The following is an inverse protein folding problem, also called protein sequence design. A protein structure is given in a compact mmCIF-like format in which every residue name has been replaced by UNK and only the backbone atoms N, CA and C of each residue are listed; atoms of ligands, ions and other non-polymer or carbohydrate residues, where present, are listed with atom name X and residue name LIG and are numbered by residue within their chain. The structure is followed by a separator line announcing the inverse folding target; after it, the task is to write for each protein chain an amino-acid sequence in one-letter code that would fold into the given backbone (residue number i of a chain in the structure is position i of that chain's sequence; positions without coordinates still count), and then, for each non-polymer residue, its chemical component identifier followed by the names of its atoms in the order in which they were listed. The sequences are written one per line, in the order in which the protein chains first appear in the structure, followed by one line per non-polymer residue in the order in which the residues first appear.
data_IF_713384541273
#
_entry.id   IF_713384541273
#
_cell.length_a   1.000
_cell.length_b   1.000
_cell.length_c   1.000
_cell.angle_alpha   90.00
_cell.angle_beta   90.00
_cell.angle_gamma   90.00
#
_symmetry.space_group_name_H-M   'P 1'
#
loop_
_entity.id
_entity.type
_entity.pdbx_description
1 polymer ?
#
# COMPACT_ATOMS: atom_id res chain seq x y z
N UNK A 1 23.15 -14.51 4.88
CA UNK A 1 22.16 -15.17 6.24
C UNK A 1 20.36 -14.79 5.94
N UNK A 2 19.84 -15.65 5.64
CA UNK A 2 18.53 -15.82 5.36
C UNK A 2 17.58 -15.46 6.86
N UNK A 3 17.21 -13.82 6.60
CA UNK A 3 16.31 -13.71 7.29
C UNK A 3 15.23 -14.16 7.89
N UNK A 4 15.02 -14.87 7.27
CA UNK A 4 13.56 -15.37 6.81
C UNK A 4 13.98 -16.55 7.59
N UNK A 5 14.93 -17.46 8.52
CA UNK A 5 15.03 -18.53 8.80
C UNK A 5 15.21 -18.25 10.40
N UNK A 6 15.35 -16.87 10.74
CA UNK A 6 15.30 -16.42 12.12
C UNK A 6 14.23 -16.86 12.81
N UNK A 7 14.26 -18.01 13.94
CA UNK A 7 13.01 -18.31 14.45
C UNK A 7 11.72 -17.72 14.67
N UNK A 8 11.72 -16.81 15.17
CA UNK A 8 10.81 -16.22 15.78
C UNK A 8 9.87 -15.38 14.11
N UNK A 9 10.54 -14.94 12.98
CA UNK A 9 10.22 -14.87 11.77
C UNK A 9 9.23 -16.18 11.12
N UNK A 10 10.17 -17.41 11.04
CA UNK A 10 9.70 -18.39 10.67
C UNK A 10 8.29 -18.76 11.10
N UNK A 11 8.38 -18.26 12.80
CA UNK A 11 7.36 -19.18 13.41
C UNK A 11 5.70 -18.30 13.01
N UNK A 12 6.81 -16.77 12.69
CA UNK A 12 5.30 -16.02 12.43
C UNK A 12 4.84 -16.49 11.05
N UNK A 13 5.94 -16.67 10.21
CA UNK A 13 5.36 -17.25 8.19
C UNK A 13 4.77 -18.56 8.80
N UNK A 14 5.10 -19.32 9.08
CA UNK A 14 3.98 -20.67 9.48
C UNK A 14 2.94 -20.57 10.03
N UNK A 15 3.00 -19.53 11.13
CA UNK A 15 1.44 -19.17 11.66
C UNK A 15 0.45 -18.83 10.89
N UNK A 16 0.99 -17.62 10.19
CA UNK A 16 0.25 -16.81 9.21
C UNK A 16 -0.30 -17.81 7.77
N UNK A 17 1.01 -18.59 7.34
CA UNK A 17 0.59 -19.66 6.28
C UNK A 17 -0.39 -20.69 6.62
N UNK A 18 -0.29 -21.34 7.90
CA UNK A 18 -1.61 -21.93 8.52
C UNK A 18 -3.26 -21.63 8.50
N UNK A 19 -2.68 -19.97 8.97
CA UNK A 19 -4.09 -19.46 9.09
C UNK A 19 -4.81 -18.76 8.19
N UNK A 20 -4.03 -18.80 6.82
CA UNK A 20 -4.27 -18.75 6.08
C UNK A 20 -5.03 -20.20 5.08
N UNK A 21 -4.12 -20.89 4.83
CA UNK A 21 -5.00 -22.36 5.00
C UNK A 21 -6.31 -22.72 5.18
N UNK A 22 -6.06 -22.54 6.48
CA UNK A 22 -7.34 -22.86 7.87
C UNK A 22 -8.70 -22.11 6.71
N UNK A 23 -8.34 -20.49 6.71
CA UNK A 23 -9.27 -19.82 6.27
C UNK A 23 -9.47 -20.11 4.99
N UNK A 24 -8.99 -20.34 3.78
CA UNK A 24 -9.00 -20.81 2.30
C UNK A 24 -10.14 -22.30 2.43
N UNK A 25 -9.38 -23.15 3.64
CA UNK A 25 -10.41 -24.83 3.45
C UNK A 25 -11.68 -23.81 4.06
N UNK A 26 -11.86 -23.46 5.38
CA UNK A 26 -13.31 -22.95 5.54
C UNK A 26 -14.18 -22.35 3.97
N UNK A 27 -13.72 -21.38 3.31
CA UNK A 27 -13.90 -20.25 2.23
C UNK A 27 -14.56 -21.39 1.34
N UNK A 28 -13.36 -22.15 1.18
CA UNK A 28 -14.16 -23.56 -0.31
C UNK A 28 -15.28 -23.72 -0.95
N UNK A 29 -16.08 -24.36 0.63
CA UNK A 29 -17.21 -24.67 0.48
C UNK A 29 -18.58 -23.82 -0.09
N UNK A 30 -18.13 -22.36 0.05
CA UNK A 30 -18.81 -21.35 0.04
C UNK A 30 -18.36 -20.72 -1.98
N UNK A 31 -16.92 -20.53 -2.17
CA UNK A 31 -16.52 -20.01 -3.14
C UNK A 31 -15.80 -20.60 -3.99
N UNK A 32 -15.77 -22.20 -3.99
CA UNK A 32 -15.05 -22.98 -4.73
C UNK A 32 -13.50 -22.71 -5.20
N UNK A 33 -13.51 -22.66 -6.32
CA UNK A 33 -11.78 -22.77 -6.84
C UNK A 33 -11.13 -20.68 -6.71
N UNK A 34 -12.18 -20.06 -6.10
CA UNK A 34 -11.76 -18.46 -5.89
C UNK A 34 -11.42 -18.33 -4.30
N UNK A 35 -11.81 -19.84 -3.71
CA UNK A 35 -11.50 -19.65 -1.99
C UNK A 35 -9.86 -18.58 -1.86
N UNK A 36 -9.03 -19.37 -1.99
CA UNK A 36 -7.63 -18.43 -2.16
C UNK A 36 -7.60 -16.70 -2.53
N UNK A 37 -8.34 -16.57 -3.46
CA UNK A 37 -8.42 -15.00 -3.59
C UNK A 37 -9.42 -14.58 -2.93
N UNK A 38 -10.39 -14.93 -2.47
CA UNK A 38 -11.12 -14.10 -1.46
C UNK A 38 -10.68 -14.28 0.10
N UNK A 39 -9.90 -15.58 0.36
CA UNK A 39 -8.97 -15.92 1.51
C UNK A 39 -8.12 -14.59 1.79
N UNK A 40 -7.29 -13.90 1.02
CA UNK A 40 -6.41 -13.16 0.30
C UNK A 40 -7.14 -11.55 0.73
N UNK A 41 -8.15 -11.52 -0.07
CA UNK A 41 -9.07 -10.42 0.35
C UNK A 41 -9.84 -10.03 1.51
N UNK A 42 -10.34 -10.94 2.64
CA UNK A 42 -10.60 -10.91 3.65
C UNK A 42 -9.26 -10.84 4.83
N UNK A 43 -8.20 -11.24 4.63
CA UNK A 43 -6.78 -10.89 5.41
C UNK A 43 -6.91 -9.58 5.47
N UNK A 44 -6.57 -8.95 3.79
CA UNK A 44 -6.30 -7.77 3.29
C UNK A 44 -7.09 -6.48 4.00
N UNK A 45 -8.56 -7.08 3.96
CA UNK A 45 -9.73 -6.51 5.11
C UNK A 45 -9.38 -6.33 6.30
N UNK A 46 -9.33 -7.54 7.17
CA UNK A 46 -8.92 -7.53 8.50
C UNK A 46 -7.72 -6.63 8.98
N UNK A 47 -6.57 -6.73 8.20
CA UNK A 47 -5.45 -6.03 8.75
C UNK A 47 -5.46 -4.56 8.12
N UNK A 48 -6.47 -4.09 7.41
CA UNK A 48 -6.62 -2.82 7.18
C UNK A 48 -8.18 -2.38 8.12
N UNK A 49 -9.06 -3.19 9.08
CA UNK A 49 -9.89 -2.99 9.80
C UNK A 49 -9.01 -2.37 11.11
N UNK A 50 -7.62 -3.59 11.46
CA UNK A 50 -7.04 -3.49 12.30
C UNK A 50 -6.47 -2.05 12.64
N UNK A 51 -5.80 -1.49 11.15
CA UNK A 51 -5.08 0.06 10.64
C UNK A 51 -5.97 0.78 10.55
N UNK A 52 -7.01 1.00 10.49
CA UNK A 52 -8.00 2.13 10.80
C UNK A 52 -7.55 3.58 11.94
N UNK A 53 -7.06 2.98 13.08
CA UNK A 53 -6.69 4.23 14.15
C UNK A 53 -5.50 4.96 13.26
N UNK A 54 -4.59 4.10 13.12
CA UNK A 54 -3.71 4.88 12.13
C UNK A 54 -3.69 5.70 11.27
N UNK A 55 -4.81 4.85 10.15
CA UNK A 55 -5.33 5.94 8.77
C UNK A 55 -5.97 7.11 10.04
N UNK A 56 -6.68 7.48 10.90
CA UNK A 56 -7.36 8.50 11.34
C UNK A 56 -6.21 9.20 11.76
N UNK A 57 -4.87 8.81 12.31
CA UNK A 57 -4.04 9.96 12.82
C UNK A 57 -2.87 10.17 11.52
N UNK A 58 -3.42 9.70 10.82
CA UNK A 58 -2.50 10.25 9.11
C UNK A 58 -3.42 11.45 8.63
N UNK A 59 -4.91 11.48 8.54
CA UNK A 59 -5.71 12.47 7.84
C UNK A 59 -5.10 13.42 9.31
N UNK A 60 -5.32 13.59 10.32
CA UNK A 60 -5.44 14.38 10.74
C UNK A 60 -3.71 15.07 10.83
N UNK A 61 -2.41 14.12 10.81
CA UNK A 61 -1.64 14.94 10.57
C UNK A 61 -1.53 15.69 8.98
N UNK A 62 -2.32 15.18 7.92
CA UNK A 62 -2.65 15.57 6.88
C UNK A 62 -3.38 17.46 6.58
N UNK A 63 -3.97 17.10 7.75
CA UNK A 63 -4.97 18.45 8.09
C UNK A 63 -4.00 19.26 9.00
N UNK A 64 -3.36 19.01 9.75
CA UNK A 64 -2.23 19.83 10.32
C UNK A 64 -1.17 20.37 9.52
N UNK A 65 -1.01 19.40 8.57
CA UNK A 65 0.26 20.08 7.98
C UNK A 65 -0.35 21.04 6.41
N UNK A 66 -1.62 20.90 6.24
CA UNK A 66 -1.79 21.75 5.05
C UNK A 66 -2.14 23.47 5.75
N UNK A 67 -2.94 23.28 7.36
CA UNK A 67 -3.22 24.55 8.12
C UNK A 67 -1.77 25.11 8.31
N UNK A 68 -0.60 24.18 8.42
CA UNK A 68 1.13 25.34 8.79
C UNK A 68 1.30 25.29 7.27
N UNK A 69 1.21 25.08 5.99
CA UNK A 69 1.67 25.38 4.70
C UNK A 69 2.22 26.90 4.75
N UNK A 70 0.94 27.43 5.29
CA UNK A 70 0.88 29.32 4.33
C UNK A 70 2.19 29.95 5.45
N UNK A 71 2.48 29.32 6.65
CA UNK A 71 3.29 29.80 7.41
C UNK A 71 4.81 29.35 7.30
N UNK A 72 4.54 28.19 6.99
CA UNK A 72 6.08 27.40 6.59
C UNK A 72 6.57 28.22 5.16
N UNK A 73 5.50 27.90 4.08
CA UNK A 73 6.08 29.46 3.11
C UNK A 73 6.98 30.54 3.35
N UNK A 74 5.58 30.98 4.40
CA UNK A 74 6.57 32.52 4.75
C UNK A 74 7.89 32.45 5.69
N UNK A 75 8.28 31.56 6.34
CA UNK A 75 9.36 31.29 6.77
C UNK A 75 10.63 31.03 5.81
N UNK A 76 10.21 30.12 4.97
CA UNK A 76 10.72 29.75 3.61
C UNK A 76 11.51 30.86 2.78
N UNK A 77 10.49 32.16 2.49
CA UNK A 77 10.79 33.34 1.94
C UNK A 77 11.90 33.92 2.99
N UNK A 78 11.21 34.10 4.23
CA UNK A 78 11.97 35.28 4.94
C UNK A 78 13.54 35.00 5.38
N UNK A 79 14.02 33.23 5.53
CA UNK A 79 15.01 32.89 5.67
C UNK A 79 15.58 32.06 4.77
N UNK A 80 15.09 32.27 3.39
CA UNK A 80 15.59 31.03 2.32
C UNK A 80 17.28 31.30 2.18
N UNK A 81 17.81 32.06 2.86
CA UNK A 81 19.36 32.26 2.92
C UNK A 81 20.38 32.18 3.94
N UNK A 82 19.51 31.70 4.92
CA UNK A 82 19.60 31.01 6.42
C UNK A 82 18.93 29.71 6.50
N UNK A 83 19.36 28.63 6.43
CA UNK A 83 18.92 27.41 6.60
C UNK A 83 18.61 26.91 8.17
N UNK A 84 19.88 27.20 8.55
CA UNK A 84 20.07 26.84 10.38
C UNK A 84 19.31 27.58 10.81
N UNK A 85 18.67 28.91 10.62
CA UNK A 85 17.52 29.70 11.67
C UNK A 85 16.05 29.16 10.41
N UNK A 86 16.06 28.87 9.26
CA UNK A 86 14.89 28.14 8.84
C UNK A 86 14.82 27.21 9.30
N UNK A 87 15.40 26.34 9.92
CA UNK A 87 15.25 25.13 10.73
C UNK A 87 14.62 24.92 11.50
N UNK A 88 15.14 25.86 12.62
CA UNK A 88 15.28 26.44 14.01
C UNK A 88 13.70 26.76 14.57
N UNK A 89 13.34 27.66 13.10
CA UNK A 89 11.96 28.44 12.91
C UNK A 89 10.97 27.70 12.55
N UNK A 90 11.24 26.60 11.82
CA UNK A 90 10.30 25.42 11.03
C UNK A 90 9.80 24.42 12.12
N UNK A 91 10.98 24.33 12.96
CA UNK A 91 10.72 23.43 14.43
C UNK A 91 10.05 24.14 15.38
N UNK A 92 10.21 25.22 15.53
CA UNK A 92 9.59 25.84 16.49
C UNK A 92 7.85 26.27 16.15
N UNK A 93 7.77 26.54 15.07
CA UNK A 93 6.08 26.62 14.40
C UNK A 93 5.75 25.28 14.69
N UNK A 94 6.47 24.09 14.73
CA UNK A 94 5.91 22.93 14.83
C UNK A 94 5.23 22.66 16.31
N UNK A 95 6.42 22.74 16.83
CA UNK A 95 6.29 22.85 18.17
C UNK A 95 4.70 23.61 19.01
N UNK A 96 5.04 25.23 18.56
CA UNK A 96 4.19 25.92 19.70
C UNK A 96 2.94 25.56 18.60
N UNK A 97 2.67 24.82 17.78
CA UNK A 97 1.20 24.45 16.92
C UNK A 97 0.68 22.51 17.83
N UNK A 98 1.81 22.22 18.29
CA UNK A 98 1.43 21.23 18.78
C UNK A 98 2.16 19.47 17.49
N UNK A 99 2.20 19.99 16.62
CA UNK A 99 2.84 19.30 15.32
C UNK A 99 3.86 18.36 15.45
N UNK A 100 3.75 17.38 14.97
CA UNK A 100 5.07 16.80 14.64
C UNK A 100 5.88 16.72 12.83
N UNK A 101 6.79 17.30 12.52
CA UNK A 101 7.24 17.08 10.82
C UNK A 101 6.81 15.25 10.56
N UNK A 102 7.29 14.41 11.86
CA UNK A 102 7.25 12.90 11.79
C UNK A 102 6.03 12.19 11.37
N UNK A 103 4.86 13.01 12.24
CA UNK A 103 3.57 12.62 12.05
C UNK A 103 2.76 11.90 10.55
N UNK A 104 3.18 12.02 9.79
CA UNK A 104 3.15 11.36 8.17
C UNK A 104 3.86 10.44 8.36
N UNK A 105 5.37 9.67 8.70
CA UNK A 105 5.61 8.59 8.49
C UNK A 105 5.39 7.01 9.07
N UNK A 106 4.55 7.23 10.43
CA UNK A 106 4.02 6.34 10.88
C UNK A 106 3.14 4.99 10.33
N UNK A 107 2.23 5.28 9.39
CA UNK A 107 2.04 4.40 8.17
C UNK A 107 2.60 3.63 7.71
N UNK A 108 3.86 4.20 7.05
CA UNK A 108 5.06 3.82 6.69
C UNK A 108 5.42 2.99 7.33
N UNK A 109 5.91 3.08 8.86
CA UNK A 109 6.18 2.14 9.40
C UNK A 109 5.52 1.06 10.10
N UNK A 110 4.21 1.47 10.24
CA UNK A 110 2.64 0.37 10.55
C UNK A 110 2.60 -0.61 9.11
N UNK A 111 2.84 0.09 8.45
CA UNK A 111 2.35 -1.02 7.13
C UNK A 111 4.02 -1.91 6.49
N UNK A 112 4.68 -1.55 6.79
CA UNK A 112 6.10 -2.44 6.27
C UNK A 112 6.27 -3.94 7.17
N UNK A 113 5.78 -3.79 8.32
CA UNK A 113 5.22 -5.36 8.36
C UNK A 113 4.10 -6.39 8.30
N UNK A 114 3.46 -5.72 7.13
CA UNK A 114 2.51 -6.39 7.08
C UNK A 114 2.72 -6.52 5.57
N UNK A 115 3.37 -6.19 4.68
CA UNK A 115 3.71 -6.26 3.70
C UNK A 115 4.84 -6.96 2.98
N UNK A 116 5.90 -7.00 3.99
CA UNK A 116 7.05 -7.80 4.51
C UNK A 116 6.38 -9.19 4.39
N UNK A 117 5.34 -9.46 5.87
CA UNK A 117 5.03 -10.81 5.62
C UNK A 117 4.15 -11.27 4.39
N UNK A 118 3.30 -10.32 3.83
CA UNK A 118 2.56 -10.82 2.69
C UNK A 118 3.25 -10.96 1.46
N UNK A 119 4.57 -10.30 1.07
CA UNK A 119 5.68 -10.86 0.22
C UNK A 119 6.15 -11.95 0.55
N UNK A 120 6.64 -11.86 1.95
CA UNK A 120 7.52 -13.60 2.25
C UNK A 120 6.86 -14.40 2.06
N UNK A 121 5.39 -14.44 2.67
CA UNK A 121 4.68 -15.71 2.48
C UNK A 121 4.27 -16.33 1.21
N UNK A 122 3.84 -15.09 -0.08
CA UNK A 122 3.81 -15.60 -1.36
C UNK A 122 5.02 -15.52 -2.20
N UNK A 123 6.25 -14.87 -2.18
CA UNK A 123 7.60 -15.47 -3.14
C UNK A 123 8.09 -16.50 -2.78
N UNK A 124 8.15 -17.30 -1.12
CA UNK A 124 9.38 -18.21 -0.74
C UNK A 124 8.12 -19.52 -0.73
N UNK A 125 8.88 -20.18 -2.03
CA UNK A 125 8.46 -21.67 -2.33
C UNK A 125 8.17 -23.01 -1.07
N UNK A 126 9.16 -22.19 -0.25
CA UNK A 126 8.97 -23.50 1.63
C UNK A 126 9.17 -22.04 2.32
N UNK A 127 7.91 -22.33 3.64
CA UNK A 127 7.95 -21.53 4.66
C UNK A 127 8.26 -22.55 5.77
N UNK A 128 8.90 -22.00 6.63
CA UNK A 128 9.02 -22.67 7.97
C UNK A 128 9.53 -24.34 7.56
N UNK A 129 10.25 -24.73 6.81
CA UNK A 129 10.84 -25.99 6.61
C UNK A 129 9.91 -26.36 5.24
N UNK A 130 8.90 -26.12 5.06
CA UNK A 130 7.99 -26.72 4.31
C UNK A 130 7.60 -26.28 3.17
N UNK A 131 6.73 -27.24 2.35
CA UNK A 131 6.62 -26.56 0.64
C UNK A 131 5.60 -25.63 0.87
N UNK A 132 5.19 -24.13 0.11
CA UNK A 132 4.42 -23.69 0.55
C UNK A 132 2.79 -24.23 -0.22
N UNK A 133 2.09 -24.79 0.06
CA UNK A 133 0.76 -24.91 -0.67
C UNK A 133 -0.16 -24.16 -1.05
N UNK A 134 0.62 -22.66 -0.65
CA UNK A 134 -0.80 -21.78 -1.17
C UNK A 134 -0.28 -21.04 -2.48
N UNK A 135 1.08 -21.99 -3.31
CA UNK A 135 1.38 -21.39 -4.55
C UNK A 135 0.60 -22.41 -5.22
N UNK A 136 0.21 -23.43 -4.93
CA UNK A 136 -0.48 -24.21 -5.80
C UNK A 136 -1.88 -23.97 -5.89
N UNK A 137 -2.53 -22.72 -5.28
CA UNK A 137 -3.71 -22.55 -5.45
C UNK A 137 -3.93 -21.41 -6.71
N UNK A 138 -4.84 -21.71 -7.36
CA UNK A 138 -4.75 -20.17 -8.63
C UNK A 138 -6.05 -19.57 -8.28
N UNK A 139 -6.26 -18.38 -9.37
CA UNK A 139 -7.47 -17.74 -9.33
C UNK A 139 -7.96 -17.45 -11.06
N UNK A 140 -8.86 -18.28 -10.81
CA UNK A 140 -9.23 -18.63 -12.22
C UNK A 140 -8.51 -19.41 -13.59
N UNK A 141 -7.41 -20.35 -12.84
CA UNK A 141 -6.82 -20.53 -13.60
C UNK A 141 -5.60 -19.91 -13.40
N UNK A 142 -5.20 -18.95 -12.82
CA UNK A 142 -3.72 -18.09 -12.89
C UNK A 142 -3.40 -18.97 -11.68
N UNK A 143 -1.89 -19.19 -11.19
CA UNK A 143 -1.06 -19.57 -10.32
C UNK A 143 -0.91 -18.26 -9.56
N UNK A 144 -1.51 -18.08 -8.33
CA UNK A 144 -1.02 -16.92 -6.88
C UNK A 144 0.45 -16.72 -6.77
N UNK A 145 1.29 -17.40 -7.14
CA UNK A 145 2.66 -17.09 -7.13
C UNK A 145 3.15 -16.79 -8.28
N UNK A 146 2.29 -16.52 -9.56
CA UNK A 146 3.01 -16.04 -10.61
C UNK A 146 2.70 -14.21 -10.79
N UNK A 147 3.89 -14.09 -11.56
CA UNK A 147 4.14 -12.98 -11.84
C UNK A 147 3.52 -12.39 -13.49
N UNK A 148 3.07 -11.23 -13.92
CA UNK A 148 3.29 -10.95 -15.19
C UNK A 148 4.56 -11.02 -16.01
N UNK A 149 5.56 -10.25 -15.37
CA UNK A 149 6.32 -10.15 -15.97
C UNK A 149 7.88 -11.46 -16.01
N UNK A 150 7.29 -12.26 -15.12
CA UNK A 150 8.16 -13.10 -15.02
C UNK A 150 7.40 -14.54 -16.40
N UNK A 151 6.22 -14.46 -15.96
CA UNK A 151 6.00 -15.50 -17.40
C UNK A 151 6.03 -14.70 -18.68
N UNK A 152 5.64 -13.45 -18.79
CA UNK A 152 6.65 -12.95 -20.23
C UNK A 152 7.77 -13.33 -20.35
N UNK A 153 8.51 -13.06 -19.56
CA UNK A 153 10.28 -13.42 -19.75
C UNK A 153 10.56 -14.67 -19.61
N UNK A 154 9.41 -15.41 -19.22
CA UNK A 154 10.24 -17.16 -19.99
C UNK A 154 9.19 -17.40 -20.74
N UNK A 155 8.55 -16.49 -21.28
CA UNK A 155 7.52 -17.23 -22.65
C UNK A 155 6.44 -18.15 -22.07
N UNK A 156 6.06 -18.24 -20.95
CA UNK A 156 5.64 -19.20 -20.09
C UNK A 156 3.83 -18.42 -20.14
N UNK A 157 3.70 -17.06 -20.60
CA UNK A 157 2.55 -16.35 -20.27
C UNK A 157 1.23 -16.88 -21.09
N UNK A 158 0.75 -17.77 -20.23
CA UNK A 158 -1.33 -18.32 -20.78
C UNK A 158 -2.04 -17.15 -21.49
N UNK A 159 -3.06 -17.44 -21.73
CA UNK A 159 -4.30 -16.06 -22.28
C UNK A 159 -4.98 -16.27 -20.93
N UNK A 160 -5.25 -17.11 -20.01
CA UNK A 160 -5.62 -17.18 -18.77
C UNK A 160 -5.09 -16.03 -17.78
N UNK A 161 -3.56 -15.82 -17.97
CA UNK A 161 -2.56 -15.16 -17.01
C UNK A 161 -2.94 -13.69 -17.68
N UNK A 162 -2.74 -13.55 -18.97
CA UNK A 162 -3.14 -12.14 -19.38
C UNK A 162 -4.26 -11.40 -19.05
N UNK A 163 -5.76 -12.34 -18.80
CA UNK A 163 -6.65 -11.62 -18.76
C UNK A 163 -6.47 -11.21 -17.35
N UNK A 164 -6.65 -11.90 -16.82
CA UNK A 164 -6.33 -11.81 -15.28
C UNK A 164 -5.59 -10.84 -14.40
N UNK A 165 -4.58 -10.87 -14.92
CA UNK A 165 -3.45 -9.51 -14.78
C UNK A 165 -4.10 -8.01 -15.40
N UNK A 166 -4.68 -8.49 -16.38
CA UNK A 166 -5.46 -7.11 -17.19
C UNK A 166 -6.18 -7.06 -16.76
N UNK A 167 -7.26 -7.33 -16.06
CA UNK A 167 -8.46 -7.22 -15.04
C UNK A 167 -8.07 -6.32 -14.16
N UNK A 168 -7.09 -6.82 -13.06
CA UNK A 168 -6.41 -6.63 -12.18
C UNK A 168 -5.89 -5.09 -12.20
N UNK A 169 -5.02 -4.99 -13.53
CA UNK A 169 -4.31 -3.69 -14.15
C UNK A 169 -5.17 -2.70 -14.17
N UNK A 170 -6.43 -2.83 -14.67
CA UNK A 170 -7.15 -1.97 -14.83
C UNK A 170 -7.92 -1.71 -14.23
N UNK A 171 -8.19 -2.28 -12.59
CA UNK A 171 -8.97 -1.86 -11.24
C UNK A 171 -7.83 -1.36 -10.62
N UNK A 172 -7.17 -1.09 -10.79
CA UNK A 172 -5.79 -0.87 -9.89
C UNK A 172 -5.66 0.50 -10.76
N UNK A 173 -6.00 0.90 -12.14
CA UNK A 173 -5.40 2.11 -12.89
C UNK A 173 -6.72 2.79 -12.42
N UNK A 174 -8.07 2.11 -12.68
CA UNK A 174 -9.07 2.92 -12.39
C UNK A 174 -9.51 3.58 -10.88
N UNK A 175 -8.96 2.90 -9.99
CA UNK A 175 -8.51 3.70 -8.55
C UNK A 175 -7.53 4.24 -8.48
N UNK A 176 -6.69 4.29 -9.32
CA UNK A 176 -5.68 5.34 -8.98
C UNK A 176 -6.04 6.43 -10.24
N UNK A 177 -6.87 6.66 -11.30
CA UNK A 177 -7.67 7.74 -11.71
C UNK A 177 -8.65 8.40 -10.87
N UNK A 178 -9.63 7.47 -10.29
CA UNK A 178 -10.37 8.19 -9.44
C UNK A 178 -9.58 8.76 -8.22
N UNK A 179 -8.82 8.60 -7.58
CA UNK A 179 -8.10 8.78 -6.87
C UNK A 179 -7.45 10.37 -7.19
N UNK A 180 -6.94 10.55 -8.34
CA UNK A 180 -6.21 11.59 -8.77
C UNK A 180 -7.81 12.48 -9.24
N UNK A 181 -8.78 12.25 -9.57
CA UNK A 181 -9.87 13.02 -10.19
C UNK A 181 -10.21 13.54 -8.52
N UNK A 182 -10.21 12.74 -7.33
CA UNK A 182 -10.83 13.48 -6.05
C UNK A 182 -10.23 13.60 -5.07
N UNK A 183 -8.71 13.46 -5.29
CA UNK A 183 -8.08 13.60 -4.48
C UNK A 183 -6.83 14.58 -4.36
N UNK A 184 -7.22 15.39 -5.87
CA UNK A 184 -6.00 16.19 -6.22
C UNK A 184 -4.65 16.75 -4.94
N UNK A 185 -4.08 16.07 -5.02
CA UNK A 185 -2.73 16.28 -3.91
C UNK A 185 -2.47 17.80 -4.29
N UNK A 186 -2.42 18.59 -2.92
CA UNK A 186 -2.20 20.40 -3.27
C UNK A 186 -0.66 20.62 -3.61
N UNK A 187 -0.12 20.74 -4.82
CA UNK A 187 1.35 21.04 -5.10
C UNK A 187 1.33 22.72 -4.69
N UNK A 188 2.44 22.93 -4.53
CA UNK A 188 2.53 24.44 -3.81
C UNK A 188 3.00 25.23 -5.79
N UNK A 189 2.43 25.93 -5.73
CA UNK A 189 1.90 26.83 -7.14
C UNK A 189 3.74 27.18 -7.52
N UNK A 190 4.61 27.69 -6.52
CA UNK A 190 5.83 27.95 -6.34
C UNK A 190 6.95 26.75 -6.66
N UNK A 191 6.39 25.75 -6.97
CA UNK A 191 7.00 24.37 -7.36
C UNK A 191 7.54 24.24 -8.73
N UNK A 192 8.25 23.85 -9.30
CA UNK A 192 9.03 23.36 -10.76
C UNK A 192 8.00 22.82 -10.97
N UNK A 193 7.47 22.83 -12.31
CA UNK A 193 6.49 22.07 -13.28
C UNK A 193 6.45 20.49 -12.98
N UNK A 194 7.55 20.32 -13.51
CA UNK A 194 7.40 18.68 -13.29
C UNK A 194 7.47 18.17 -12.08
N UNK A 195 7.26 19.12 -10.82
CA UNK A 195 6.50 18.51 -9.45
C UNK A 195 5.19 18.10 -9.76
N UNK A 196 4.76 18.91 -10.37
CA UNK A 196 3.06 18.82 -10.71
C UNK A 196 2.90 17.62 -11.52
N UNK A 197 3.75 17.38 -12.06
CA UNK A 197 3.45 15.86 -13.23
C UNK A 197 3.83 15.02 -13.04
N UNK A 198 5.45 14.20 -11.90
CA UNK A 198 5.58 13.58 -11.19
C UNK A 198 4.04 12.98 -10.18
N UNK A 199 4.14 14.18 -9.24
CA UNK A 199 2.69 13.60 -8.35
C UNK A 199 1.58 13.36 -9.17
N UNK A 200 0.96 13.28 -10.02
CA UNK A 200 0.22 13.07 -11.10
C UNK A 200 0.29 11.81 -11.71
N UNK A 201 1.24 11.01 -11.31
CA UNK A 201 1.92 9.74 -12.09
C UNK A 201 1.95 9.08 -10.73
N UNK A 202 2.27 9.56 -9.41
CA UNK A 202 2.70 8.43 -8.03
C UNK A 202 1.55 7.05 -7.98
N UNK A 203 0.11 7.76 -8.25
CA UNK A 203 -1.06 6.89 -7.66
C UNK A 203 -1.11 5.56 -9.07
N UNK A 204 -0.32 5.66 -10.18
CA UNK A 204 -0.40 4.44 -10.95
C UNK A 204 0.72 3.98 -10.90
N UNK A 205 2.28 4.02 -9.97
CA UNK A 205 2.94 3.39 -9.80
C UNK A 205 2.81 2.19 -9.18
N UNK A 206 1.98 1.61 -8.26
CA UNK A 206 1.11 0.54 -7.83
C UNK A 206 0.69 -0.31 -9.19
N UNK A 207 0.12 0.35 -10.13
CA UNK A 207 -0.35 -0.57 -11.10
C UNK A 207 1.10 -1.28 -12.06
N UNK A 208 2.12 -0.42 -12.35
CA UNK A 208 3.36 -0.73 -12.50
C UNK A 208 4.17 -1.86 -11.67
N UNK A 209 3.75 -1.56 -10.52
CA UNK A 209 4.49 -2.66 -9.42
C UNK A 209 3.23 -3.97 -9.41
N UNK A 210 2.37 -3.84 -10.07
CA UNK A 210 1.48 -4.98 -9.74
C UNK A 210 1.75 -6.58 -10.86
N UNK A 211 2.38 -5.74 -11.74
CA UNK A 211 2.73 -6.83 -13.20
C UNK A 211 4.57 -7.40 -12.32
N UNK A 212 5.06 -6.98 -11.49
CA UNK A 212 6.12 -7.84 -11.20
C UNK A 212 6.41 -8.06 -10.03
N UNK A 213 4.93 -8.02 -9.04
CA UNK A 213 4.85 -8.97 -8.33
C UNK A 213 4.02 -10.57 -8.27
N UNK A 214 4.28 -11.29 -7.56
CA UNK A 214 3.08 -12.37 -7.62
C UNK A 214 1.46 -12.06 -7.76
N UNK A 215 0.62 -13.12 -8.34
CA UNK A 215 -0.66 -12.82 -8.41
C UNK A 215 -1.70 -12.08 -7.30
N UNK A 216 -0.85 -13.08 -5.97
CA UNK A 216 -1.51 -12.74 -4.72
C UNK A 216 -1.27 -11.14 -3.99
N UNK A 217 0.21 -10.88 -4.65
CA UNK A 217 0.31 -9.67 -3.84
C UNK A 217 -0.28 -8.51 -4.78
N UNK A 218 -0.51 -8.76 -6.22
CA UNK A 218 -1.19 -7.89 -6.79
C UNK A 218 -3.11 -7.40 -6.30
N UNK A 219 -3.37 -8.93 -6.18
CA UNK A 219 -4.92 -8.95 -5.40
C UNK A 219 -4.68 -8.25 -4.04
N UNK A 220 -3.90 -8.31 -3.26
CA UNK A 220 -3.41 -7.26 -2.19
C UNK A 220 -3.25 -6.14 -2.20
N UNK A 221 -2.91 -5.55 -3.43
CA UNK A 221 -2.25 -4.47 -3.92
C UNK A 221 -3.75 -3.63 -4.31
N UNK A 222 -4.33 -4.44 -4.79
CA UNK A 222 -5.61 -4.12 -5.40
C UNK A 222 -6.74 -3.87 -4.59
N UNK A 223 -7.16 -4.44 -3.47
CA UNK A 223 -8.07 -4.39 -2.29
C UNK A 223 -7.30 -3.02 -1.46
N UNK A 224 -5.76 -3.07 -1.25
CA UNK A 224 -5.29 -2.04 -0.49
C UNK A 224 -5.25 -0.82 -1.04
N UNK A 225 -5.09 -0.59 -2.26
CA UNK A 225 -5.50 0.79 -3.39
C UNK A 225 -7.35 1.30 -3.25
N UNK A 226 -7.96 0.37 -3.34
CA UNK A 226 -9.33 0.45 -2.74
C UNK A 226 -9.81 0.64 -1.65
N UNK A 227 -9.66 0.22 -0.48
CA UNK A 227 -9.29 0.68 0.81
C UNK A 227 -8.88 2.01 1.13
N UNK A 228 -7.78 2.09 0.56
CA UNK A 228 -7.02 3.39 0.87
C UNK A 228 -7.57 4.52 0.78
N UNK A 229 -8.77 4.48 -0.77
CA UNK A 229 -9.00 5.36 -1.62
C UNK A 229 -10.53 6.00 -0.90
N UNK A 230 -11.19 4.47 -0.67
CA UNK A 230 -12.68 4.75 0.27
C UNK A 230 -12.32 5.16 1.74
N UNK A 231 -11.21 4.82 2.48
CA UNK A 231 -10.52 5.55 3.69
C UNK A 231 -10.58 6.99 3.51
N UNK A 232 -9.55 7.08 2.54
CA UNK A 232 -9.62 8.95 2.56
C UNK A 232 -10.60 9.41 2.26
N UNK A 233 -11.29 9.12 1.56
CA UNK A 233 -13.02 9.65 0.79
C UNK A 233 -13.81 9.55 2.26
N UNK A 234 -13.72 9.26 3.22
CA UNK A 234 -14.28 9.46 4.39
C UNK A 234 -13.92 10.14 5.97
N UNK A 235 -12.40 9.85 5.75
CA UNK A 235 -11.69 10.52 6.71
C UNK A 235 -11.97 12.39 6.27
N UNK A 236 -11.81 12.66 4.60
CA UNK A 236 -11.78 13.91 4.38
C UNK A 236 -12.86 14.75 4.75
N UNK A 237 -14.29 13.78 4.88
CA UNK A 237 -15.67 14.25 5.24
C UNK A 237 -15.69 14.65 6.88
N UNK A 238 -14.76 14.26 7.83
CA UNK A 238 -14.17 14.44 8.95
C UNK A 238 -13.52 15.06 9.26
N UNK A 239 -12.25 15.05 8.31
CA UNK A 239 -11.13 16.09 8.86
C UNK A 239 -10.91 16.67 7.39
N UNK A 240 -11.61 18.10 7.66
CA UNK A 240 -11.41 18.71 6.26
C UNK A 240 -10.47 19.26 6.34
N UNK A 241 -9.56 19.61 4.78
CA UNK A 241 -8.39 20.57 4.33
C UNK A 241 -8.64 21.81 4.35
N UNK A 242 -8.14 22.81 5.14
CA UNK A 242 -8.23 24.47 4.82
C UNK A 242 -8.50 24.27 3.48
N UNK A 243 -9.02 25.41 3.22
CA UNK A 243 -8.77 25.77 2.10
C UNK A 243 -7.98 26.85 1.78
#
# INVERSE_FOLDING_TARGET
MDLFAFPPLALLLDLTTRALLALISFLEPLTGGLAAAVAVVVVTLAVRVLLVPVGVSQARAEQTRARLAPRLRTLQKRWAKNRERLQRETMQLYRDEGASPFAGCLPVLAQAPVVGLLYAVFLHPQVGGHVNTLLEYDVLGAPLGRSLVGALSTGTADATTLAVFAVLVAVIAGVAELTRRLLRPAVDPSAPAWTTGMVGILPFTTAGVALFVPLAAGLYLTVTTAWTLCQRLLLRRRYPLPR
#
